data_IF_656398289686
#
_entry.id   IF_656398289686
#
_cell.length_a   1.000
_cell.length_b   1.000
_cell.length_c   1.000
_cell.angle_alpha   90.00
_cell.angle_beta   90.00
_cell.angle_gamma   90.00
#
_symmetry.space_group_name_H-M   'P 1'
#
loop_
_entity.id
_entity.type
_entity.pdbx_description
1 polymer ?
#
# COMPACT_ATOMS: atom_id res chain seq x y z
N UNK A 1 25.55 17.36 9.21
CA UNK A 1 25.62 16.64 8.44
C UNK A 1 26.58 15.92 8.57
N UNK A 2 26.52 14.50 9.52
CA UNK A 2 27.27 13.48 8.94
C UNK A 2 27.24 12.68 7.91
N UNK A 3 28.10 12.71 7.38
CA UNK A 3 28.77 12.36 6.17
C UNK A 3 28.71 10.76 5.93
N UNK A 4 27.35 9.80 5.30
CA UNK A 4 27.57 8.76 5.07
C UNK A 4 28.42 8.46 3.76
N UNK A 5 29.67 7.35 3.84
CA UNK A 5 30.68 7.78 2.78
C UNK A 5 29.73 6.94 1.95
N UNK A 6 29.96 7.07 0.27
CA UNK A 6 29.64 6.68 -0.63
C UNK A 6 29.63 5.35 -0.45
N UNK A 7 30.12 4.52 0.09
CA UNK A 7 30.53 2.99 0.20
C UNK A 7 29.34 2.48 1.16
N UNK A 8 28.59 3.47 2.17
CA UNK A 8 27.65 3.00 2.97
C UNK A 8 26.45 3.62 2.32
N UNK A 9 26.68 4.35 1.47
CA UNK A 9 25.27 5.01 0.46
C UNK A 9 24.76 3.77 -0.10
N UNK A 10 25.62 3.03 -1.34
CA UNK A 10 25.76 1.86 -1.88
C UNK A 10 25.00 0.73 -1.09
N UNK A 11 25.62 0.73 0.14
CA UNK A 11 25.35 -0.87 0.44
C UNK A 11 23.60 -0.22 0.48
N UNK A 12 23.65 0.59 1.73
CA UNK A 12 22.20 0.90 1.80
C UNK A 12 21.18 0.81 0.67
N UNK A 13 21.41 1.59 -0.27
CA UNK A 13 20.52 1.27 -1.64
C UNK A 13 20.70 0.00 -2.30
N UNK A 14 21.27 -0.83 -2.29
CA UNK A 14 21.57 -1.98 -2.79
C UNK A 14 20.71 -3.19 -1.65
N UNK A 15 20.64 -2.77 -0.25
CA UNK A 15 20.02 -3.49 0.79
C UNK A 15 18.75 -3.25 0.76
N UNK A 16 18.24 -1.81 0.13
CA UNK A 16 16.76 -1.72 0.31
C UNK A 16 16.01 -1.97 -0.87
N UNK A 17 16.64 -2.11 -2.05
CA UNK A 17 16.50 -2.81 -3.66
C UNK A 17 16.21 -4.05 -3.18
N UNK A 18 16.62 -4.97 -2.47
CA UNK A 18 17.00 -6.11 -1.97
C UNK A 18 15.59 -6.29 -1.28
N UNK A 19 15.53 -5.56 -0.04
CA UNK A 19 14.00 -5.62 0.65
C UNK A 19 12.89 -4.92 -0.27
N UNK A 20 13.11 -4.29 -1.32
CA UNK A 20 11.77 -3.89 -2.49
C UNK A 20 11.46 -5.06 -3.10
N UNK A 21 12.67 -6.05 -3.62
CA UNK A 21 12.10 -7.49 -4.36
C UNK A 21 11.30 -8.44 -3.38
N UNK A 22 11.95 -8.61 -2.19
CA UNK A 22 11.95 -9.74 -1.50
C UNK A 22 10.16 -8.97 -0.43
N UNK A 23 9.91 -8.12 -0.25
CA UNK A 23 8.93 -7.38 0.69
C UNK A 23 7.77 -6.82 -0.42
N UNK A 24 8.50 -5.31 -1.08
CA UNK A 24 7.78 -4.51 -1.22
C UNK A 24 6.78 -5.33 -2.65
N UNK A 25 7.62 -5.73 -3.77
CA UNK A 25 6.60 -6.27 -5.02
C UNK A 25 5.99 -7.43 -4.18
N UNK A 26 6.27 -8.70 -3.43
CA UNK A 26 4.88 -9.92 -2.90
C UNK A 26 3.68 -9.39 -2.53
N UNK A 27 3.95 -8.00 -1.53
CA UNK A 27 2.78 -7.22 -1.23
C UNK A 27 1.75 -7.07 -2.37
N UNK A 28 2.50 -6.02 -3.25
CA UNK A 28 1.59 -5.74 -4.10
C UNK A 28 0.72 -6.99 -5.27
N UNK A 29 1.42 -7.63 -5.29
CA UNK A 29 1.00 -9.22 -6.37
C UNK A 29 0.05 -9.95 -5.44
N UNK A 30 0.78 -10.02 -3.67
CA UNK A 30 -0.78 -10.64 -3.27
C UNK A 30 -1.92 -9.65 -3.04
N UNK A 31 -2.18 -9.13 -3.01
CA UNK A 31 -3.44 -7.81 -3.31
C UNK A 31 -3.67 -8.75 -4.57
N UNK A 32 -3.51 -8.71 -5.84
CA UNK A 32 -4.07 -9.09 -7.04
C UNK A 32 -4.23 -9.88 -6.59
N UNK A 33 -3.81 -11.30 -6.21
CA UNK A 33 -4.01 -12.81 -5.93
C UNK A 33 -5.29 -12.90 -5.13
N UNK A 34 -5.62 -11.67 -4.02
CA UNK A 34 -6.08 -12.03 -2.93
C UNK A 34 -7.64 -11.41 -3.82
N UNK A 35 -7.43 -10.36 -4.50
CA UNK A 35 -8.79 -9.29 -5.17
C UNK A 35 -9.21 -10.18 -6.02
N UNK A 36 -8.59 -10.62 -7.04
CA UNK A 36 -9.11 -11.54 -8.48
C UNK A 36 -9.31 -12.66 -8.09
N UNK A 37 -8.62 -13.47 -7.33
CA UNK A 37 -9.25 -15.07 -6.82
C UNK A 37 -10.99 -14.73 -6.52
N UNK A 38 -11.35 -16.01 -7.17
CA UNK A 38 -13.05 -15.92 -7.42
C UNK A 38 -13.75 -14.77 -7.77
N UNK A 39 -13.43 -13.78 -8.72
CA UNK A 39 -13.52 -12.23 -9.03
C UNK A 39 -14.68 -12.46 -9.90
N UNK A 40 -14.89 -13.21 -10.41
CA UNK A 40 -16.15 -13.33 -11.34
C UNK A 40 -17.62 -13.45 -10.03
N UNK A 41 -17.75 -14.53 -8.91
CA UNK A 41 -18.14 -14.26 -7.94
C UNK A 41 -18.77 -13.22 -6.89
N UNK A 42 -17.61 -12.74 -7.28
CA UNK A 42 -17.38 -11.26 -5.75
C UNK A 42 -17.92 -10.50 -6.67
N UNK A 43 -17.74 -10.34 -8.00
CA UNK A 43 -18.08 -8.71 -8.98
C UNK A 43 -19.78 -8.92 -9.73
N UNK A 44 -20.04 -10.38 -9.91
CA UNK A 44 -21.48 -10.22 -11.00
C UNK A 44 -22.27 -11.23 -10.17
N UNK A 45 -22.21 -12.09 -9.56
CA UNK A 45 -22.89 -13.46 -8.71
C UNK A 45 -23.89 -12.65 -7.48
N UNK A 46 -24.59 -13.52 -6.29
CA UNK A 46 -25.66 -12.56 -5.80
C UNK A 46 -24.71 -12.50 -4.45
N UNK A 47 -23.29 -13.51 -4.63
CA UNK A 47 -22.80 -13.78 -3.05
C UNK A 47 -21.88 -12.86 -2.24
N UNK A 48 -22.22 -11.25 -2.79
CA UNK A 48 -21.88 -10.40 -2.26
C UNK A 48 -22.73 -9.19 -2.20
N UNK A 49 -22.82 -8.19 -1.26
CA UNK A 49 -24.24 -7.28 -1.34
C UNK A 49 -23.72 -6.26 -2.63
N UNK A 50 -24.43 -5.61 -2.85
CA UNK A 50 -24.60 -4.75 -4.19
C UNK A 50 -23.72 -3.53 -4.51
N UNK A 51 -23.54 -3.37 -3.04
CA UNK A 51 -22.47 -1.85 -2.75
C UNK A 51 -20.83 -2.70 -2.92
N UNK A 52 -21.27 -3.43 -2.58
CA UNK A 52 -19.55 -4.28 -2.56
C UNK A 52 -19.05 -4.84 -4.06
N UNK A 53 -19.98 -5.08 -4.45
CA UNK A 53 -20.25 -5.53 -5.96
C UNK A 53 -19.62 -4.36 -6.82
N UNK A 54 -20.30 -3.90 -7.05
CA UNK A 54 -20.04 -2.26 -7.90
C UNK A 54 -18.54 -1.41 -7.35
N UNK A 55 -17.72 -1.95 -6.13
CA UNK A 55 -16.35 -1.59 -5.80
C UNK A 55 -15.68 -2.49 -6.12
N UNK A 56 -15.83 -3.78 -6.85
CA UNK A 56 -15.06 -4.87 -6.80
C UNK A 56 -14.76 -4.78 -8.50
N UNK A 57 -16.77 -4.45 -9.30
CA UNK A 57 -16.34 -3.71 -10.44
C UNK A 57 -15.49 -2.54 -11.08
N UNK A 58 -15.83 -1.60 -10.24
CA UNK A 58 -14.92 -0.38 -10.51
C UNK A 58 -13.39 0.00 -9.88
N UNK A 59 -12.98 -1.21 -9.37
CA UNK A 59 -11.56 -1.28 -8.91
C UNK A 59 -11.02 -2.25 -9.62
N UNK A 60 -11.78 -3.75 -10.04
CA UNK A 60 -11.01 -4.42 -10.99
C UNK A 60 -11.02 -3.90 -12.60
N UNK A 61 -11.99 -3.40 -12.75
CA UNK A 61 -12.10 -3.28 -14.73
C UNK A 61 -12.28 -1.66 -14.87
N UNK A 62 -13.09 -0.80 -14.06
CA UNK A 62 -12.97 1.05 -14.39
C UNK A 62 -12.05 1.72 -13.89
N UNK A 63 -11.00 1.28 -12.98
CA UNK A 63 -9.62 1.77 -12.22
C UNK A 63 -8.89 1.36 -13.45
N UNK A 64 -8.20 0.49 -13.90
CA UNK A 64 -7.32 -0.25 -14.63
C UNK A 64 -7.33 0.55 -15.76
N UNK A 65 -8.79 0.49 -16.78
CA UNK A 65 -9.12 0.89 -17.85
C UNK A 65 -8.60 2.78 -18.09
N UNK A 66 -9.26 3.19 -16.96
CA UNK A 66 -8.96 4.87 -16.87
C UNK A 66 -7.45 4.72 -16.73
N UNK A 67 -6.80 4.22 -15.93
CA UNK A 67 -5.36 5.03 -16.09
C UNK A 67 -4.75 4.11 -17.01
N UNK A 68 -4.66 2.97 -17.62
CA UNK A 68 -3.95 2.50 -18.91
C UNK A 68 -4.29 3.41 -20.31
N UNK A 69 -5.65 3.88 -20.29
CA UNK A 69 -6.43 4.77 -21.50
C UNK A 69 -5.81 6.52 -21.07
N UNK A 70 -5.67 6.97 -19.81
CA UNK A 70 -4.76 7.87 -19.39
C UNK A 70 -3.06 8.37 -19.79
N UNK A 71 -2.61 6.93 -19.28
CA UNK A 71 -1.19 6.75 -19.10
C UNK A 71 -1.37 6.82 -21.04
N UNK A 72 -1.88 5.75 -22.12
CA UNK A 72 -1.72 5.44 -23.30
C UNK A 72 -2.23 7.02 -24.23
N UNK A 73 -2.96 8.13 -23.57
CA UNK A 73 -3.24 8.83 -24.32
C UNK A 73 -2.42 10.20 -23.92
N UNK A 74 -1.47 10.20 -23.18
CA UNK A 74 -0.50 11.08 -22.89
C UNK A 74 0.71 10.68 -23.67
N UNK A 75 1.18 9.30 -23.92
CA UNK A 75 2.60 8.59 -24.72
C UNK A 75 2.04 9.48 -26.03
N UNK A 76 0.36 8.73 -26.10
CA UNK A 76 0.13 9.10 -27.82
C UNK A 76 0.01 10.99 -27.87
N UNK A 77 -0.15 11.66 -27.24
CA UNK A 77 -0.02 13.02 -27.46
C UNK A 77 1.97 13.62 -27.65
N UNK A 78 2.56 12.74 -27.36
CA UNK A 78 3.83 13.25 -26.88
C UNK A 78 4.18 14.16 -26.37
N UNK A 79 3.33 13.95 -24.51
CA UNK A 79 3.06 14.81 -23.17
C UNK A 79 4.05 14.24 -22.23
N UNK A 80 5.39 14.23 -22.00
CA UNK A 80 5.76 13.94 -20.74
C UNK A 80 5.18 14.55 -19.22
N UNK A 81 5.00 15.93 -19.50
CA UNK A 81 4.62 16.26 -18.06
C UNK A 81 3.02 16.27 -17.87
N UNK A 82 2.01 15.73 -18.75
CA UNK A 82 0.89 14.77 -18.69
C UNK A 82 0.87 13.69 -18.01
N UNK A 83 2.03 12.88 -18.86
CA UNK A 83 2.20 11.46 -18.27
C UNK A 83 2.99 11.58 -16.88
N UNK A 84 3.37 12.60 -16.63
CA UNK A 84 4.21 12.53 -14.99
C UNK A 84 3.06 13.09 -14.08
N UNK A 85 1.96 13.59 -14.30
CA UNK A 85 0.94 13.81 -13.68
C UNK A 85 0.25 12.93 -12.58
N UNK A 86 0.25 11.78 -13.88
CA UNK A 86 0.24 10.37 -12.66
C UNK A 86 0.85 9.59 -12.21
N UNK A 87 2.47 10.21 -11.80
CA UNK A 87 3.14 9.88 -10.26
C UNK A 87 2.63 10.78 -9.21
N UNK A 88 2.36 12.08 -9.87
CA UNK A 88 1.55 13.05 -8.88
C UNK A 88 0.27 12.11 -8.09
N UNK A 89 -0.32 12.07 -8.53
CA UNK A 89 -1.72 11.03 -8.29
C UNK A 89 -1.07 9.79 -7.81
N UNK A 90 0.12 8.97 -8.06
CA UNK A 90 0.74 8.10 -6.79
C UNK A 90 0.79 8.62 -5.76
N UNK A 91 1.89 9.92 -6.29
CA UNK A 91 2.56 10.55 -4.94
C UNK A 91 1.21 10.46 -3.43
N UNK A 92 0.74 11.25 -4.28
CA UNK A 92 -0.93 11.11 -3.25
C UNK A 92 -1.74 10.32 -2.64
N UNK A 93 -1.45 9.27 -3.48
CA UNK A 93 -2.50 7.77 -3.31
C UNK A 93 -1.78 7.23 -2.24
N UNK A 94 -0.44 7.01 -2.55
CA UNK A 94 0.92 5.79 -1.50
C UNK A 94 0.85 6.64 -0.15
N UNK A 95 0.81 7.60 -0.56
CA UNK A 95 1.22 8.88 1.31
C UNK A 95 -0.28 8.57 2.01
N UNK A 96 -1.14 8.39 0.74
CA UNK A 96 -2.80 8.51 1.94
C UNK A 96 -3.27 6.80 2.23
N UNK A 97 -2.64 5.83 1.36
CA UNK A 97 -2.80 4.44 1.29
C UNK A 97 -1.99 3.89 2.71
N UNK A 98 -0.90 4.65 2.99
CA UNK A 98 0.08 3.73 3.67
C UNK A 98 -1.11 4.55 5.59
N UNK A 99 -0.96 5.71 5.55
CA UNK A 99 -1.92 6.06 6.53
C UNK A 99 -3.73 5.31 6.72
N UNK A 100 -3.94 5.32 6.12
CA UNK A 100 -4.85 4.35 5.84
C UNK A 100 -5.27 2.77 6.18
N UNK A 101 -3.57 2.14 6.01
CA UNK A 101 -3.15 0.41 5.94
C UNK A 101 -2.75 1.06 7.89
N UNK A 102 -1.97 2.15 8.42
CA UNK A 102 -1.45 2.05 10.09
C UNK A 102 -2.96 2.22 10.35
N UNK A 103 -3.59 2.77 10.20
CA UNK A 103 -5.35 2.98 11.15
C UNK A 103 -5.89 1.60 11.17
N UNK A 104 -5.88 1.17 9.56
CA UNK A 104 -6.58 -0.06 9.27
C UNK A 104 -6.02 -1.61 10.48
N UNK A 105 -4.62 -1.97 10.24
CA UNK A 105 -3.75 -2.65 11.42
C UNK A 105 -3.87 -2.16 12.86
N UNK A 106 -4.06 -0.99 13.11
CA UNK A 106 -4.45 -0.70 14.39
C UNK A 106 -5.56 -1.26 15.14
N UNK A 107 -6.55 -1.04 14.16
CA UNK A 107 -7.78 -1.56 14.47
C UNK A 107 -7.91 -2.75 14.68
N UNK A 108 -7.55 -3.36 13.76
CA UNK A 108 -7.52 -4.47 13.22
C UNK A 108 -7.20 -5.70 14.55
N UNK A 109 -5.57 -5.10 14.50
CA UNK A 109 -5.44 -6.03 15.97
C UNK A 109 -5.93 -5.44 17.58
N UNK A 110 -6.20 -4.31 17.71
CA UNK A 110 -6.99 -3.67 18.73
C UNK A 110 -8.05 -5.25 19.07
N UNK A 111 -9.50 -5.22 17.76
CA UNK A 111 -10.37 -6.52 17.74
C UNK A 111 -9.55 -7.52 18.21
N UNK A 112 -8.89 -8.46 17.37
CA UNK A 112 -8.27 -9.68 17.44
C UNK A 112 -7.43 -9.49 19.32
N UNK A 113 -7.26 -8.73 19.86
CA UNK A 113 -6.66 -8.46 20.91
C UNK A 113 -7.60 -8.26 22.40
N UNK A 114 -9.29 -8.18 21.50
CA UNK A 114 -10.40 -7.76 22.33
C UNK A 114 -9.99 -6.58 23.29
N UNK A 115 -9.11 -5.40 22.69
CA UNK A 115 -8.55 -4.15 23.23
C UNK A 115 -9.20 -2.95 22.61
N UNK A 116 -10.62 -3.00 22.44
CA UNK A 116 -10.93 -1.62 21.29
C UNK A 116 -10.97 -0.01 22.02
N UNK A 117 -11.09 0.23 20.79
CA UNK A 117 -10.96 2.23 21.27
C UNK A 117 -12.52 2.15 20.97
N UNK A 118 -12.51 3.29 21.90
CA UNK A 118 -13.99 3.94 21.62
C UNK A 118 -14.19 4.95 20.29
N UNK A 119 -15.57 5.24 20.29
CA UNK A 119 -15.97 6.20 19.10
C UNK A 119 -15.12 7.90 19.18
N UNK A 120 -14.79 8.05 20.07
CA UNK A 120 -14.14 9.42 20.34
C UNK A 120 -12.68 8.78 20.22
N UNK A 121 -12.03 7.82 20.97
CA UNK A 121 -10.73 7.91 20.27
C UNK A 121 -10.18 7.15 19.23
N UNK A 122 -11.24 6.47 18.45
CA UNK A 122 -11.25 6.67 16.99
C UNK A 122 -11.52 7.54 16.07
N UNK A 123 -12.24 8.51 16.53
CA UNK A 123 -12.08 9.77 15.66
C UNK A 123 -10.87 10.60 15.92
N UNK A 124 -10.38 10.49 17.45
CA UNK A 124 -8.76 11.22 17.39
C UNK A 124 -7.40 10.32 16.85
N UNK A 125 -7.69 8.91 16.68
CA UNK A 125 -6.79 8.87 15.51
C UNK A 125 -7.31 8.89 14.40
N UNK A 126 -8.56 8.93 13.97
CA UNK A 126 -8.23 9.59 12.39
C UNK A 126 -8.03 11.13 12.29
N UNK A 127 -8.47 11.68 12.61
CA UNK A 127 -8.02 13.18 12.79
C UNK A 127 -6.30 13.30 12.67
N UNK A 128 -5.44 12.62 13.65
CA UNK A 128 -4.36 12.97 13.83
C UNK A 128 -3.79 12.03 12.33
N UNK A 129 -4.01 10.75 11.87
CA UNK A 129 -3.77 10.14 10.46
C UNK A 129 -4.13 11.29 9.14
N UNK A 130 -4.85 11.85 9.36
CA UNK A 130 -5.46 12.91 8.19
C UNK A 130 -4.67 14.43 8.24
N UNK A 131 -4.15 14.66 9.40
CA UNK A 131 -3.17 15.87 9.68
C UNK A 131 -1.92 15.71 9.40
N UNK A 132 -1.52 14.57 9.79
CA UNK A 132 -0.06 14.06 9.37
C UNK A 132 0.20 13.46 7.65
N UNK A 133 -0.92 13.22 7.36
CA UNK A 133 -1.04 12.95 6.39
C UNK A 133 -1.39 14.01 5.22
N UNK A 134 -1.71 15.26 5.14
CA UNK A 134 -1.89 16.53 4.52
C UNK A 134 -0.48 16.84 5.00
N UNK A 135 -0.03 17.27 6.01
CA UNK A 135 1.31 17.49 6.08
C UNK A 135 2.32 17.31 5.32
N UNK A 136 2.36 16.23 5.48
CA UNK A 136 3.40 15.26 4.62
C UNK A 136 3.54 15.62 3.02
N UNK A 137 2.27 15.49 2.54
CA UNK A 137 1.81 15.73 1.17
C UNK A 137 2.33 16.92 0.83
N UNK A 138 1.75 17.85 1.76
CA UNK A 138 2.27 19.52 1.27
C UNK A 138 3.42 19.02 1.66
N UNK A 139 4.57 18.77 2.29
CA UNK A 139 5.51 18.96 2.81
C UNK A 139 6.61 17.79 1.90
N UNK A 140 5.88 17.02 1.20
CA UNK A 140 6.71 16.65 -0.66
C UNK A 140 6.76 17.38 -1.51
N UNK A 141 5.91 18.29 -1.67
CA UNK A 141 5.19 19.49 -2.80
C UNK A 141 5.77 20.35 -2.49
N UNK A 142 6.36 20.54 -1.46
CA UNK A 142 7.15 22.19 -1.15
C UNK A 142 8.19 21.67 -1.20
N UNK A 143 8.79 20.61 -0.33
CA UNK A 143 10.24 20.16 -0.62
C UNK A 143 11.00 20.15 -1.93
N UNK A 144 9.97 19.70 -3.16
CA UNK A 144 9.98 19.03 -4.55
C UNK A 144 9.05 19.84 -5.70
N UNK A 145 9.89 20.85 -6.18
CA UNK A 145 9.00 21.52 -7.27
C UNK A 145 9.43 20.92 -8.64
N UNK A 146 10.65 20.07 -8.74
CA UNK A 146 10.86 19.02 -9.62
C UNK A 146 11.76 17.76 -9.25
N UNK A 147 11.04 16.79 -9.84
CA UNK A 147 11.48 15.24 -9.45
C UNK A 147 11.05 14.60 -10.95
N UNK A 148 12.44 14.10 -11.02
CA UNK A 148 12.55 13.07 -12.12
C UNK A 148 12.13 11.41 -11.37
N UNK A 149 11.23 10.65 -11.87
CA UNK A 149 10.69 9.58 -11.65
C UNK A 149 11.36 8.52 -12.65
N UNK A 150 12.32 7.75 -12.95
CA UNK A 150 12.91 7.04 -14.04
C UNK A 150 12.91 7.56 -15.47
N UNK A 151 13.54 9.34 -15.00
CA UNK A 151 13.73 9.77 -16.44
C UNK A 151 12.69 10.58 -16.82
N UNK A 152 11.48 10.39 -16.04
CA UNK A 152 10.67 10.82 -16.28
C UNK A 152 10.13 12.65 -15.34
N UNK A 153 10.22 13.67 -15.69
CA UNK A 153 9.61 14.60 -14.82
C UNK A 153 8.23 14.88 -14.90
N UNK A 154 8.01 15.22 -13.25
CA UNK A 154 6.86 15.52 -12.74
C UNK A 154 6.72 16.40 -12.17
N UNK A 155 5.52 17.60 -12.05
CA UNK A 155 6.04 18.76 -11.71
C UNK A 155 4.67 18.87 -9.57
N UNK A 156 5.00 19.08 -8.99
CA UNK A 156 4.47 19.39 -7.72
C UNK A 156 4.05 20.72 -7.68
N UNK A 157 2.77 20.62 -6.68
CA UNK A 157 2.28 21.68 -6.77
C UNK A 157 3.38 22.74 -5.92
N UNK A 158 3.08 24.23 -6.06
CA UNK A 158 3.99 24.94 -5.21
C UNK A 158 2.86 25.27 -3.96
N UNK A 159 3.52 25.03 -2.95
CA UNK A 159 3.34 25.02 -1.73
C UNK A 159 3.22 26.32 -0.85
N UNK A 160 2.18 27.63 -0.69
CA UNK A 160 2.85 28.68 0.06
C UNK A 160 3.54 28.19 1.55
N UNK A 161 4.38 28.53 2.10
CA UNK A 161 5.13 28.31 3.10
C UNK A 161 4.42 28.88 4.65
N UNK A 162 3.56 29.77 4.38
CA UNK A 162 2.44 29.80 5.38
C UNK A 162 1.56 28.28 5.91
N UNK A 163 0.78 28.02 4.83
CA UNK A 163 0.36 27.02 4.34
C UNK A 163 0.78 25.59 4.98
N UNK A 164 2.12 25.46 4.81
CA UNK A 164 2.92 24.44 5.43
C UNK A 164 3.49 24.35 6.78
N UNK A 165 3.61 25.99 7.28
CA UNK A 165 3.86 25.67 8.79
C UNK A 165 2.49 25.06 9.58
N UNK A 166 1.15 26.17 8.67
CA UNK A 166 -0.35 25.87 9.22
C UNK A 166 -0.73 24.35 9.68
N UNK A 167 0.01 23.68 8.54
CA UNK A 167 -0.39 21.87 8.50
C UNK A 167 0.26 21.60 9.62
N UNK A 168 1.65 21.41 9.77
CA UNK A 168 2.74 20.83 10.71
C UNK A 168 2.28 21.24 11.87
N UNK A 169 1.84 22.42 12.38
CA UNK A 169 1.89 22.90 13.54
C UNK A 169 0.09 22.05 13.82
N UNK A 170 -1.44 21.82 12.89
CA UNK A 170 -2.42 21.22 13.22
C UNK A 170 -1.77 19.87 13.37
N UNK A 171 -0.56 19.19 12.55
CA UNK A 171 -0.61 18.05 13.12
C UNK A 171 0.17 17.71 14.33
N UNK A 172 0.83 19.31 14.58
CA UNK A 172 1.85 18.95 16.11
C UNK A 172 0.66 19.25 17.29
N UNK A 173 -0.82 19.42 16.96
CA UNK A 173 -1.15 19.46 17.94
C UNK A 173 -2.28 18.15 18.04
N UNK A 174 -2.65 17.71 16.93
CA UNK A 174 -3.09 16.69 16.69
C UNK A 174 -2.66 15.11 17.51
N UNK A 175 -1.54 15.48 17.25
CA UNK A 175 -0.16 13.92 18.26
C UNK A 175 -0.42 14.42 19.03
N UNK A 176 -0.28 15.73 20.09
CA UNK A 176 -0.41 15.66 21.13
C UNK A 176 -2.10 15.16 21.98
N UNK A 177 -2.75 15.52 21.34
CA UNK A 177 -4.30 15.14 21.69
C UNK A 177 -4.16 13.46 21.46
N UNK A 178 -3.57 13.01 20.61
CA UNK A 178 -3.52 11.54 20.70
C UNK A 178 -2.48 11.02 21.63
N UNK A 179 -1.67 11.46 22.09
CA UNK A 179 -0.49 11.22 23.07
C UNK A 179 -1.40 11.32 24.24
N UNK A 180 -1.88 12.20 24.52
CA UNK A 180 -2.79 12.29 26.16
C UNK A 180 -3.95 11.26 26.13
N UNK A 181 -4.72 11.16 24.86
CA UNK A 181 -5.87 9.89 24.81
C UNK A 181 -5.21 9.04 24.74
N UNK A 182 -4.21 8.58 24.24
CA UNK A 182 -3.04 6.97 24.47
C UNK A 182 -2.55 6.59 26.05
N UNK A 183 -2.07 7.95 26.76
CA UNK A 183 -2.03 7.82 27.99
C UNK A 183 -3.00 7.98 28.77
N UNK A 184 -3.72 8.62 28.70
CA UNK A 184 -5.25 7.91 29.48
C UNK A 184 -6.05 7.02 29.46
N UNK A 185 -6.05 6.51 28.01
CA UNK A 185 -6.15 4.63 27.88
C UNK A 185 -5.23 4.10 28.98
N UNK A 186 -4.05 3.83 28.56
CA UNK A 186 -2.83 3.44 29.65
C UNK A 186 -3.34 3.19 30.35
N UNK A 187 -3.28 4.46 31.42
CA UNK A 187 -3.26 4.51 32.97
C UNK A 187 -4.82 3.56 33.24
N UNK A 188 -6.34 4.17 32.46
CA UNK A 188 -7.21 3.54 32.64
C UNK A 188 -7.50 2.31 32.34
N UNK A 189 -6.73 1.70 31.97
CA UNK A 189 -6.44 -0.23 31.19
C UNK A 189 -5.74 -0.91 32.09
N UNK A 190 -4.98 -0.23 32.82
CA UNK A 190 -4.23 -0.73 33.46
C UNK A 190 -2.89 -1.25 32.31
N UNK A 191 -2.51 -0.61 31.86
CA UNK A 191 -1.16 -1.03 30.59
C UNK A 191 -1.96 -2.24 29.58
N UNK A 192 -3.39 -2.21 28.93
CA UNK A 192 -3.87 -3.15 28.41
C UNK A 192 -4.44 -2.53 27.48
N UNK A 193 -3.41 -2.09 26.43
CA UNK A 193 -3.77 -1.69 24.86
C UNK A 193 -3.00 -2.34 24.06
N UNK A 194 -3.37 -2.53 22.52
CA UNK A 194 -3.26 -2.91 21.59
C UNK A 194 -1.53 -2.19 21.08
N UNK A 195 -0.57 -2.54 21.95
CA UNK A 195 1.02 -2.06 21.70
C UNK A 195 1.52 -2.13 20.39
N UNK A 196 0.94 -3.50 19.75
CA UNK A 196 1.68 -3.83 18.61
C UNK A 196 0.71 -3.08 17.37
N UNK A 197 -0.26 -2.51 17.36
CA UNK A 197 -0.92 -2.09 17.08
C UNK A 197 -0.38 -0.50 16.53
N UNK A 198 -0.53 -0.07 17.87
CA UNK A 198 -0.22 1.51 18.24
C UNK A 198 1.16 1.65 17.46
N UNK A 199 2.41 0.76 17.70
CA UNK A 199 3.64 0.49 16.98
C UNK A 199 3.83 0.69 15.44
N UNK A 200 2.57 0.15 14.88
CA UNK A 200 2.30 -0.12 13.33
C UNK A 200 1.58 1.48 13.39
N UNK A 201 0.81 1.83 13.40
CA UNK A 201 0.25 3.12 13.35
C UNK A 201 1.37 3.97 13.41
N UNK A 202 1.66 4.31 14.32
CA UNK A 202 2.99 5.42 14.94
C UNK A 202 4.26 5.35 13.83
N UNK A 203 4.49 4.31 13.69
CA UNK A 203 5.82 4.08 12.17
C UNK A 203 4.88 4.53 11.23
N UNK A 204 4.08 4.26 10.49
CA UNK A 204 3.51 4.26 9.17
C UNK A 204 3.57 5.65 9.16
N UNK A 205 2.95 7.09 10.34
CA UNK A 205 2.56 8.32 10.62
C UNK A 205 4.33 8.81 10.35
N UNK A 206 5.13 8.73 11.45
CA UNK A 206 6.13 9.42 11.33
C UNK A 206 7.34 8.87 11.14
N UNK A 207 7.61 7.82 10.88
CA UNK A 207 9.14 7.34 10.26
C UNK A 207 9.67 7.99 9.16
N UNK A 208 8.27 8.91 8.17
CA UNK A 208 8.58 9.22 7.05
C UNK A 208 9.32 10.64 6.96
N UNK A 209 8.91 11.09 8.35
CA UNK A 209 9.82 12.48 8.68
C UNK A 209 11.39 12.67 8.65
N UNK A 210 11.84 10.72 9.00
CA UNK A 210 13.21 10.93 8.79
C UNK A 210 13.79 11.08 7.24
N UNK A 211 12.36 11.27 6.17
CA UNK A 211 13.15 11.63 4.84
C UNK A 211 13.76 13.12 4.92
N UNK A 212 12.87 13.61 5.72
CA UNK A 212 13.42 15.37 5.93
C UNK A 212 14.76 14.96 6.06
N UNK A 213 15.52 14.25 7.19
CA UNK A 213 16.64 14.29 7.38
C UNK A 213 18.27 13.46 6.52
N UNK A 214 17.14 12.28 5.84
CA UNK A 214 17.63 11.74 5.02
C UNK A 214 17.26 11.11 4.34
N UNK A 215 17.52 11.08 2.33
CA UNK A 215 15.98 11.00 1.36
C UNK A 215 16.94 9.66 1.56
N UNK A 216 17.77 8.24 1.94
CA UNK A 216 17.86 7.04 1.89
C UNK A 216 16.51 6.16 2.83
N UNK A 217 15.94 7.29 3.79
CA UNK A 217 14.58 6.43 4.66
C UNK A 217 13.70 6.37 3.04
N UNK A 218 13.77 7.06 2.14
CA UNK A 218 12.44 6.77 1.00
C UNK A 218 12.61 5.14 0.94
N UNK A 219 13.92 5.00 0.20
CA UNK A 219 14.09 3.43 0.18
C UNK A 219 13.68 2.50 0.85
N UNK A 220 13.55 2.45 2.22
CA UNK A 220 13.45 1.50 3.25
C UNK A 220 11.79 1.37 3.56
N UNK A 221 10.89 2.97 3.87
CA UNK A 221 10.01 3.14 3.95
C UNK A 221 8.87 2.25 3.35
N UNK A 222 8.78 1.91 2.49
CA UNK A 222 8.02 0.95 1.23
C UNK A 222 8.20 -0.69 1.95
N UNK A 223 9.23 -1.04 2.61
CA UNK A 223 9.30 -2.44 2.76
C UNK A 223 8.59 -2.53 4.05
N UNK A 224 9.04 -1.31 5.00
CA UNK A 224 8.40 -1.27 6.29
C UNK A 224 7.00 -1.36 6.37
N UNK A 225 6.31 -0.65 5.27
CA UNK A 225 4.98 -0.67 5.47
C UNK A 225 4.45 -1.86 4.56
N UNK A 226 5.32 -2.68 3.93
CA UNK A 226 4.31 -3.52 3.16
C UNK A 226 4.72 -5.43 3.83
N UNK A 227 5.74 -4.87 5.10
CA UNK A 227 6.23 -6.05 6.15
C UNK A 227 4.43 -6.06 7.28
N UNK A 228 4.07 -4.91 7.64
CA UNK A 228 2.64 -4.78 7.65
C UNK A 228 1.68 -5.46 7.17
N UNK A 229 1.61 -5.07 5.79
CA UNK A 229 0.68 -5.75 5.27
C UNK A 229 0.43 -6.90 4.88
N UNK A 230 1.59 -7.91 5.02
CA UNK A 230 2.53 -9.26 4.58
C UNK A 230 1.83 -10.11 6.18
N UNK A 231 1.84 -8.81 7.17
CA UNK A 231 1.79 -9.85 8.14
C UNK A 231 -0.07 -10.15 8.37
N UNK A 232 -0.66 -9.03 7.62
CA UNK A 232 -2.38 -9.51 7.73
C UNK A 232 -2.43 -10.10 6.85
N UNK A 233 -1.96 -10.17 5.72
CA UNK A 233 -2.15 -11.23 3.99
C UNK A 233 -1.99 -12.65 4.59
N UNK A 234 -1.00 -12.39 5.02
CA UNK A 234 -0.36 -14.33 5.55
C UNK A 234 -1.48 -14.80 6.53
N UNK A 235 -1.67 -13.94 7.48
CA UNK A 235 -3.04 -14.21 8.33
C UNK A 235 -3.91 -14.83 7.95
N UNK A 236 -4.83 -13.81 6.96
CA UNK A 236 -5.80 -14.16 6.22
C UNK A 236 -5.80 -15.36 5.13
N UNK A 237 -4.44 -15.43 4.71
CA UNK A 237 -4.47 -16.81 3.65
C UNK A 237 -4.21 -18.13 4.22
N UNK A 238 -3.16 -17.95 5.63
CA UNK A 238 -3.63 -19.44 6.43
C UNK A 238 -4.85 -19.63 7.10
N UNK A 239 -5.81 -18.78 7.35
CA UNK A 239 -6.93 -19.23 7.94
C UNK A 239 -8.11 -19.53 6.87
N UNK A 240 -7.42 -19.37 5.52
CA UNK A 240 -8.45 -19.26 4.32
C UNK A 240 -8.15 -21.00 4.37
N UNK A 241 -6.55 -21.34 3.88
CA UNK A 241 -6.23 -22.58 3.92
C UNK A 241 -6.55 -23.79 4.94
N UNK A 242 -7.14 -23.14 6.06
CA UNK A 242 -6.96 -23.74 7.22
C UNK A 242 -8.91 -24.39 7.16
N UNK A 243 -9.47 -23.46 6.76
CA UNK A 243 -10.91 -23.50 6.50
C UNK A 243 -11.32 -24.70 5.18
N UNK A 244 -10.26 -24.26 4.42
CA UNK A 244 -10.59 -24.82 3.43
C UNK A 244 -10.17 -26.39 3.12
N UNK A 245 -8.95 -26.88 4.06
CA UNK A 245 -8.65 -28.40 4.64
C UNK A 245 -9.66 -28.91 5.47
N UNK A 246 -10.43 -28.43 6.47
CA UNK A 246 -11.57 -28.28 7.11
C UNK A 246 -12.63 -28.77 6.36
N UNK A 247 -13.34 -27.80 5.59
CA UNK A 247 -14.15 -28.46 4.38
C UNK A 247 -14.13 -29.45 3.70
N UNK A 248 -12.71 -29.75 3.44
CA UNK A 248 -12.41 -31.37 2.75
C UNK A 248 -12.29 -32.18 3.15
N UNK A 249 -11.89 -32.25 4.76
CA UNK A 249 -11.86 -33.17 5.85
C UNK A 249 -13.27 -33.73 5.90
N UNK A 250 -14.39 -32.38 6.30
CA UNK A 250 -15.96 -32.86 6.64
C UNK A 250 -16.41 -33.39 4.93
N UNK A 251 -15.94 -33.42 3.61
CA UNK A 251 -16.42 -34.06 2.75
C UNK A 251 -17.60 -33.36 2.14
N UNK A 252 -17.42 -31.90 2.66
CA UNK A 252 -18.13 -30.44 2.11
C UNK A 252 -17.61 -29.87 1.18
N UNK A 253 -16.27 -30.46 0.86
CA UNK A 253 -15.74 -29.65 -0.74
C UNK A 253 -14.79 -30.85 -1.65
N UNK A 254 -14.49 -30.62 -2.73
CA UNK A 254 -14.51 -31.53 -3.98
C UNK A 254 -12.77 -31.30 -3.52
N UNK A 255 -12.03 -32.53 -3.20
CA UNK A 255 -10.32 -32.48 -3.47
C UNK A 255 -10.23 -31.55 -4.63
N UNK A 256 -9.31 -30.68 -4.96
CA UNK A 256 -8.24 -30.61 -6.25
C UNK A 256 -7.93 -31.24 -6.51
N UNK A 257 -7.01 -31.37 -7.89
CA UNK A 257 -7.08 -32.27 -8.69
C UNK A 257 -5.42 -32.63 -7.97
N UNK A 258 -4.32 -31.73 -7.32
CA UNK A 258 -3.48 -31.73 -6.32
C UNK A 258 -3.70 -31.83 -5.39
N UNK A 259 -3.71 -32.72 -4.27
CA UNK A 259 -3.94 -33.08 -3.13
C UNK A 259 -2.96 -32.43 -1.89
N UNK A 260 -2.96 -31.29 -2.37
CA UNK A 260 -1.10 -30.65 -2.10
C UNK A 260 -1.82 -30.09 0.18
N UNK A 261 -1.09 -30.20 1.20
CA UNK A 261 -0.80 -29.60 2.29
C UNK A 261 -0.75 -28.30 2.26
N UNK A 262 -1.86 -27.97 3.27
CA UNK A 262 -1.79 -26.47 3.82
C UNK A 262 -1.07 -25.44 3.39
N UNK A 263 0.67 -26.07 3.93
CA UNK A 263 1.87 -25.29 3.92
C UNK A 263 2.44 -24.96 2.25
N UNK A 264 1.55 -26.50 1.57
CA UNK A 264 2.11 -26.04 0.37
C UNK A 264 1.10 -24.79 -0.55
N UNK A 265 0.31 -25.30 0.07
CA UNK A 265 -1.08 -23.92 -1.05
C UNK A 265 -0.41 -22.87 -0.23
N UNK A 266 -0.26 -22.34 0.54
CA UNK A 266 0.44 -21.17 1.29
C UNK A 266 2.07 -21.05 0.61
N UNK A 267 2.84 -21.97 0.48
CA UNK A 267 3.91 -21.93 -0.08
C UNK A 267 3.96 -21.13 -1.50
N UNK A 268 3.30 -21.74 -2.18
CA UNK A 268 2.51 -21.63 -3.43
C UNK A 268 2.23 -20.04 -3.59
N UNK A 269 1.42 -19.92 -2.79
CA UNK A 269 0.68 -18.45 -2.90
C UNK A 269 1.74 -17.42 -2.80
N UNK A 270 3.03 -17.80 -2.12
CA UNK A 270 3.98 -16.56 -1.84
C UNK A 270 4.72 -16.45 -2.65
N UNK A 271 5.22 -17.57 -3.55
CA UNK A 271 5.76 -18.25 -4.60
C UNK A 271 5.56 -17.62 -5.83
N UNK A 272 4.16 -17.40 -5.79
CA UNK A 272 3.33 -16.81 -7.51
C UNK A 272 3.23 -15.42 -6.75
N UNK A 273 3.54 -14.80 -5.64
CA UNK A 273 3.24 -13.32 -5.44
C UNK A 273 4.76 -12.62 -5.89
N UNK A 274 5.86 -13.86 -5.15
CA UNK A 274 7.47 -12.95 -5.55
C UNK A 274 7.52 -12.93 -6.78
N UNK A 275 7.21 -14.13 -7.60
CA UNK A 275 7.03 -13.74 -8.99
C UNK A 275 6.29 -13.36 -9.60
N UNK A 276 5.24 -13.16 -9.51
CA UNK A 276 4.48 -11.74 -10.28
C UNK A 276 4.67 -10.10 -9.85
N UNK A 277 5.21 -10.05 -8.47
CA UNK A 277 5.98 -9.16 -8.38
C UNK A 277 7.48 -8.72 -8.91
N UNK A 278 7.71 -9.54 -9.21
CA UNK A 278 9.08 -9.64 -9.70
C UNK A 278 8.87 -8.94 -11.56
N UNK A 279 8.06 -10.04 -12.27
CA UNK A 279 7.50 -10.16 -13.55
C UNK A 279 6.98 -8.54 -13.53
N UNK A 280 6.03 -7.99 -12.78
CA UNK A 280 4.89 -6.43 -12.99
C UNK A 280 5.98 -5.27 -12.55
N UNK A 281 6.91 -5.46 -11.79
CA UNK A 281 7.95 -4.60 -11.66
C UNK A 281 9.05 -4.23 -12.42
N UNK A 282 9.64 -5.11 -12.62
CA UNK A 282 11.19 -5.20 -13.49
C UNK A 282 10.89 -5.78 -14.55
N UNK A 283 10.54 -7.47 -14.78
CA UNK A 283 11.30 -8.04 -16.06
C UNK A 283 10.29 -8.10 -17.15
N UNK A 284 8.96 -7.48 -17.22
CA UNK A 284 8.01 -7.38 -18.22
C UNK A 284 8.53 -5.53 -18.39
N UNK A 285 8.39 -4.41 -17.78
CA UNK A 285 8.44 -3.44 -18.54
C UNK A 285 9.81 -3.28 -19.10
N UNK A 286 11.16 -3.78 -18.60
CA UNK A 286 12.27 -4.02 -18.52
C UNK A 286 12.80 -4.28 -20.40
N UNK A 287 11.59 -5.61 -20.48
CA UNK A 287 11.06 -5.85 -21.43
C UNK A 287 10.61 -5.46 -22.36
N UNK A 288 10.00 -4.62 -22.45
CA UNK A 288 9.07 -3.79 -22.92
C UNK A 288 9.70 -2.62 -23.58
N UNK A 289 10.65 -1.99 -22.90
CA UNK A 289 11.59 -0.69 -22.78
C UNK A 289 12.97 -0.98 -23.50
N UNK A 290 13.13 -2.54 -23.92
CA UNK A 290 14.25 -2.61 -24.82
C UNK A 290 13.55 -2.95 -26.34
N UNK A 291 11.98 -3.62 -26.08
CA UNK A 291 12.07 -4.28 -27.56
C UNK A 291 11.17 -2.96 -28.36
N UNK A 292 10.40 -2.49 -27.79
CA UNK A 292 9.33 -1.52 -28.19
C UNK A 292 9.86 -0.35 -28.41
N UNK A 293 9.69 0.43 -30.07
CA UNK A 293 10.24 1.53 -29.96
C UNK A 293 9.39 2.84 -29.76
N UNK A 294 9.94 3.42 -29.10
CA UNK A 294 9.56 4.72 -29.00
C UNK A 294 10.45 6.10 -28.45
N UNK A 295 9.85 7.03 -28.47
CA UNK A 295 10.93 8.22 -28.62
C UNK A 295 11.30 8.78 -27.06
N UNK A 296 12.58 7.68 -27.53
CA UNK A 296 13.43 7.99 -25.94
C UNK A 296 14.15 9.44 -25.82
N UNK A 297 14.00 10.28 -26.43
CA UNK A 297 14.69 11.60 -26.18
C UNK A 297 13.47 12.27 -25.48
N UNK A 298 12.34 12.05 -25.55
CA UNK A 298 11.23 12.94 -25.33
C UNK A 298 10.72 11.72 -23.60
N UNK A 299 10.72 10.74 -23.49
CA UNK A 299 10.16 10.34 -22.55
C UNK A 299 11.32 9.19 -21.50
N UNK A 300 12.62 9.54 -21.97
CA UNK A 300 13.75 8.76 -21.27
C UNK A 300 13.53 7.13 -21.62
N UNK A 301 14.54 6.84 -21.24
CA UNK A 301 14.77 5.40 -21.52
C UNK A 301 14.16 4.50 -21.00
N UNK A 302 12.93 4.73 -20.01
CA UNK A 302 12.66 3.72 -18.80
C UNK A 302 11.23 3.99 -18.92
N UNK A 303 10.58 4.14 -20.13
CA UNK A 303 8.85 4.85 -20.39
C UNK A 303 7.99 3.47 -19.46
N UNK A 304 7.82 2.19 -19.72
CA UNK A 304 7.29 1.06 -19.45
C UNK A 304 7.80 0.97 -18.19
N UNK A 305 8.72 0.70 -17.26
CA UNK A 305 8.95 0.95 -15.74
C UNK A 305 8.37 1.88 -15.67
N UNK A 306 8.30 3.28 -16.16
CA UNK A 306 7.91 4.35 -15.05
C UNK A 306 6.58 4.01 -15.69
N UNK A 307 5.76 3.57 -16.63
CA UNK A 307 4.13 3.27 -16.59
C UNK A 307 3.35 1.87 -15.72
N UNK A 308 4.06 0.83 -15.59
CA UNK A 308 4.28 -0.73 -14.45
C UNK A 308 4.01 0.51 -13.35
N UNK A 309 4.97 0.88 -12.32
CA UNK A 309 5.65 1.21 -11.24
C UNK A 309 4.15 2.18 -10.56
N UNK A 310 4.16 3.34 -11.50
CA UNK A 310 3.16 4.08 -11.21
C UNK A 310 1.22 3.17 -11.38
N UNK A 311 0.80 2.63 -12.65
CA UNK A 311 0.05 1.92 -12.31
C UNK A 311 0.35 1.41 -11.79
N UNK A 312 0.68 -0.03 -10.80
CA UNK A 312 0.96 -0.97 -10.02
C UNK A 312 0.43 -0.13 -8.92
N UNK A 313 1.01 0.74 -8.45
CA UNK A 313 1.01 1.60 -6.88
C UNK A 313 -0.26 2.29 -7.47
N UNK A 314 -0.75 2.73 -8.02
CA UNK A 314 -2.29 3.58 -7.96
C UNK A 314 -3.09 2.36 -7.99
N UNK A 315 -3.28 1.57 -8.52
CA UNK A 315 -4.83 0.44 -8.91
C UNK A 315 -4.74 0.07 -7.72
N UNK A 316 -3.32 -1.15 -7.42
CA UNK A 316 -3.09 -1.66 -5.48
C UNK A 316 -4.29 -0.57 -4.65
N UNK A 317 -4.24 0.75 -4.43
CA UNK A 317 -4.74 1.40 -3.55
C UNK A 317 -6.15 0.85 -3.38
N UNK A 318 -7.05 0.95 -5.17
CA UNK A 318 -8.03 0.56 -5.10
C UNK A 318 -8.36 -0.87 -4.43
N UNK A 319 -7.69 -1.79 -5.29
CA UNK A 319 -7.80 -2.86 -5.03
C UNK A 319 -8.37 -3.18 -3.49
N UNK A 320 -7.22 -2.83 -1.98
CA UNK A 320 -7.23 -2.84 -0.54
C UNK A 320 -8.16 -2.11 -0.23
N UNK A 321 -8.68 -0.62 -1.04
CA UNK A 321 -10.10 -0.50 -0.14
C UNK A 321 -11.33 -1.38 -0.63
N UNK A 322 -11.25 -2.55 -1.55
CA UNK A 322 -12.50 -3.01 -1.26
C UNK A 322 -12.03 -4.59 -0.82
N UNK A 323 -10.98 -5.55 -0.46
CA UNK A 323 -10.38 -6.26 -0.20
C UNK A 323 -10.51 -6.40 1.54
N UNK A 324 -9.90 -4.78 2.09
CA UNK A 324 -10.22 -4.97 3.55
C UNK A 324 -11.16 -4.36 4.45
N UNK A 325 -12.78 -4.13 3.73
CA UNK A 325 -13.23 -3.45 4.32
C UNK A 325 -14.32 -4.09 5.08
N UNK A 326 -14.82 -3.79 6.00
CA UNK A 326 -15.39 -4.44 7.35
C UNK A 326 -16.78 -5.21 6.38
N UNK A 327 -17.43 -4.62 5.36
CA UNK A 327 -18.08 -5.44 4.89
C UNK A 327 -18.47 -6.76 4.06
N UNK A 328 -17.19 -6.89 3.94
CA UNK A 328 -16.34 -7.81 2.83
C UNK A 328 -16.87 -9.61 4.05
N UNK A 329 -17.31 -10.00 3.39
CA UNK A 329 -17.43 -11.53 4.27
C UNK A 329 -16.00 -12.50 4.24
N UNK A 330 -15.24 -12.21 3.42
CA UNK A 330 -14.29 -13.16 3.37
C UNK A 330 -13.22 -12.57 4.09
N UNK A 331 -13.12 -11.53 4.41
CA UNK A 331 -12.22 -10.73 5.69
C UNK A 331 -12.73 -10.94 6.83
N UNK A 332 -14.12 -10.54 6.99
CA UNK A 332 -14.38 -11.07 8.52
C UNK A 332 -14.41 -12.43 8.92
N UNK A 333 -14.41 -14.02 7.90
CA UNK A 333 -14.70 -14.74 8.15
C UNK A 333 -12.72 -15.25 8.01
N UNK A 334 -11.86 -14.61 7.49
CA UNK A 334 -10.67 -15.25 7.44
C UNK A 334 -9.66 -14.66 7.82
N UNK A 335 -9.79 -13.13 8.07
CA UNK A 335 -8.95 -12.19 9.14
C UNK A 335 -9.41 -12.36 10.49
N UNK A 336 -10.50 -12.14 11.23
CA UNK A 336 -11.03 -12.28 12.29
C UNK A 336 -11.85 -13.29 12.81
N UNK A 337 -11.97 -14.44 12.18
CA UNK A 337 -12.57 -15.80 12.72
C UNK A 337 -13.94 -15.67 13.12
#
# INVERSE_FOLDING_TARGET
MLGIGESSSATVAALAMGLAHVVNHPHFAHSYQLFYRDYWNKAFTGKFAPSLRLRYLFAGIVVPLLLALFMGLAVSAGDPVMLGQAASLMTFLVGWHYVKQGYGVLIALSVIRKQFFSTLEKRILLTNAYACWISFWLAINWMVTTRNLWGIEHYMLDIPTTLLIASLCVSGLSTCVLLAMLARKWLASGGKVPVNGIIAYLSTLYVWLFCLTNPLFALIIPACHSLQYLAIVWRYRLNLEAAQQEALTAGTATKPPYSASRSFRFMVFVAVGTLLGYLGFWAVPEFLDSNIAYEKALFGSSLFLYIFWVFINVHHYFLDNVIWRRENPDTKRYLFG
#
